data_IF_169401348855
#
_entry.id   IF_169401348855
#
_cell.length_a   1.000
_cell.length_b   1.000
_cell.length_c   1.000
_cell.angle_alpha   90.00
_cell.angle_beta   90.00
_cell.angle_gamma   90.00
#
_symmetry.space_group_name_H-M   'P 1'
#
loop_
_entity.id
_entity.type
_entity.pdbx_description
1 polymer ?
#
# COMPACT_ATOMS: atom_id res chain seq x y z
N UNK A 1 51.10 -21.22 -48.67
CA UNK A 1 50.34 -20.27 -48.37
C UNK A 1 49.34 -20.64 -47.51
N UNK A 2 48.99 -20.65 -46.41
CA UNK A 2 47.78 -20.89 -45.40
C UNK A 2 47.49 -19.60 -45.17
N UNK A 3 46.34 -19.17 -45.50
CA UNK A 3 46.05 -18.09 -44.66
C UNK A 3 44.30 -18.28 -43.68
N UNK A 4 45.06 -17.98 -42.46
CA UNK A 4 43.99 -18.59 -41.37
C UNK A 4 43.15 -17.31 -41.15
N UNK A 5 42.09 -18.02 -41.09
CA UNK A 5 40.84 -16.83 -41.07
C UNK A 5 40.44 -17.00 -39.43
N UNK A 6 40.61 -15.90 -38.67
CA UNK A 6 40.13 -15.82 -37.28
C UNK A 6 39.09 -15.11 -37.20
N UNK A 7 38.18 -16.28 -37.26
CA UNK A 7 36.57 -15.68 -36.88
C UNK A 7 36.46 -15.33 -35.05
N UNK A 8 36.79 -13.74 -35.53
CA UNK A 8 36.18 -12.94 -34.09
C UNK A 8 34.73 -13.38 -33.76
N UNK A 9 34.43 -14.28 -32.86
CA UNK A 9 32.74 -14.59 -32.19
C UNK A 9 32.73 -12.96 -31.15
N UNK A 10 31.98 -12.42 -31.45
CA UNK A 10 31.79 -10.93 -30.79
C UNK A 10 30.34 -11.65 -30.21
N UNK A 11 30.50 -11.77 -28.87
CA UNK A 11 29.51 -12.28 -27.71
C UNK A 11 28.78 -11.40 -27.30
N UNK A 12 27.66 -10.79 -28.36
CA UNK A 12 26.87 -9.67 -27.40
C UNK A 12 26.29 -9.78 -26.37
N UNK A 13 27.13 -9.57 -25.27
CA UNK A 13 26.16 -9.48 -23.82
C UNK A 13 25.01 -8.45 -23.67
N UNK A 14 23.52 -9.07 -23.84
CA UNK A 14 22.19 -8.54 -23.81
C UNK A 14 22.25 -8.69 -21.94
N UNK A 15 23.04 -7.19 -21.53
CA UNK A 15 22.17 -6.89 -20.64
C UNK A 15 21.18 -6.83 -20.21
N UNK A 16 19.90 -7.58 -19.41
CA UNK A 16 19.11 -7.69 -18.88
C UNK A 16 19.18 -6.46 -18.03
N UNK A 17 18.03 -5.56 -18.09
CA UNK A 17 17.83 -4.39 -16.87
C UNK A 17 17.01 -5.35 -16.48
N UNK A 18 17.16 -5.72 -15.18
CA UNK A 18 16.44 -6.17 -14.25
C UNK A 18 15.65 -4.71 -13.37
N UNK A 19 14.47 -4.39 -13.60
CA UNK A 19 14.02 -3.29 -12.40
C UNK A 19 13.67 -4.33 -11.52
N UNK A 20 14.33 -3.62 -10.52
CA UNK A 20 14.33 -3.90 -8.98
C UNK A 20 13.36 -2.69 -8.47
N UNK A 21 12.10 -3.32 -8.22
CA UNK A 21 11.45 -2.01 -8.28
C UNK A 21 11.57 -1.97 -6.27
N UNK A 22 11.69 -0.99 -5.75
CA UNK A 22 11.78 -0.63 -3.88
C UNK A 22 10.63 -1.06 -3.33
N UNK A 23 10.35 -1.85 -2.89
CA UNK A 23 9.47 -1.89 -1.44
C UNK A 23 9.88 -3.51 -1.20
N UNK A 24 9.18 -4.07 -0.08
CA UNK A 24 9.27 -4.94 1.08
C UNK A 24 8.36 -5.91 0.72
N UNK A 25 8.62 -6.69 0.50
CA UNK A 25 7.59 -8.32 -0.27
C UNK A 25 6.81 -8.94 0.84
N UNK A 26 5.59 -9.03 0.76
CA UNK A 26 4.66 -10.04 2.27
C UNK A 26 5.34 -11.31 1.81
N UNK A 27 4.96 -12.05 2.68
CA UNK A 27 5.43 -13.74 2.62
C UNK A 27 4.25 -14.46 1.45
N UNK A 28 4.09 -13.52 0.90
CA UNK A 28 3.69 -14.17 -0.65
C UNK A 28 3.82 -13.83 -1.88
N UNK A 29 5.36 -13.14 -1.30
CA UNK A 29 5.95 -12.14 -2.61
C UNK A 29 5.72 -11.16 -3.16
N UNK A 30 4.56 -10.26 -2.89
CA UNK A 30 3.89 -9.66 -3.51
C UNK A 30 4.27 -7.68 -2.84
N UNK A 31 4.02 -7.27 -3.16
CA UNK A 31 3.90 -5.79 -2.48
C UNK A 31 2.90 -4.30 -3.68
N UNK A 32 2.62 -3.92 -3.35
CA UNK A 32 2.20 -2.42 -3.73
C UNK A 32 3.28 -1.52 -4.64
N UNK A 33 2.50 -1.22 -5.48
CA UNK A 33 3.78 -0.25 -6.15
C UNK A 33 3.06 1.16 -6.50
N UNK A 34 3.85 1.63 -5.52
CA UNK A 34 3.30 3.13 -5.59
C UNK A 34 3.38 4.00 -6.96
N UNK A 35 4.17 3.82 -8.28
CA UNK A 35 3.83 4.25 -9.20
C UNK A 35 3.00 4.12 -10.10
N UNK A 36 2.12 3.13 -9.61
CA UNK A 36 0.99 2.84 -10.31
C UNK A 36 0.19 2.39 -9.66
N UNK A 37 -0.07 2.54 -8.54
CA UNK A 37 -1.16 1.82 -7.54
C UNK A 37 -1.27 0.59 -7.25
N UNK A 38 -0.81 -0.19 -8.30
CA UNK A 38 -1.24 -1.39 -8.71
C UNK A 38 -0.16 -2.44 -7.38
N UNK A 39 -0.89 -3.70 -7.13
CA UNK A 39 -1.05 -4.91 -6.37
C UNK A 39 -0.20 -5.84 -7.08
N UNK A 40 1.05 -6.49 -6.96
CA UNK A 40 1.90 -7.58 -7.94
C UNK A 40 2.56 -8.45 -6.77
N UNK A 41 3.10 -9.44 -7.44
CA UNK A 41 3.89 -10.41 -6.88
C UNK A 41 5.07 -10.57 -8.10
N UNK A 42 6.18 -10.82 -7.41
CA UNK A 42 7.26 -11.64 -8.18
C UNK A 42 7.67 -13.21 -8.18
N UNK A 43 6.66 -13.78 -7.83
CA UNK A 43 6.44 -15.19 -7.88
C UNK A 43 5.51 -15.91 -8.66
N UNK A 44 5.57 -16.79 -9.01
CA UNK A 44 4.24 -17.44 -9.76
C UNK A 44 3.03 -17.67 -9.05
N UNK A 45 3.49 -18.38 -7.54
CA UNK A 45 2.73 -19.02 -6.38
C UNK A 45 1.97 -17.57 -6.16
N UNK A 46 2.51 -16.63 -5.76
CA UNK A 46 2.28 -15.12 -5.06
C UNK A 46 1.09 -14.40 -6.19
N UNK A 47 1.85 -14.27 -7.06
CA UNK A 47 0.47 -13.79 -8.56
C UNK A 47 -1.00 -14.52 -8.89
N UNK A 48 -0.86 -15.84 -8.94
CA UNK A 48 -2.32 -16.76 -8.34
C UNK A 48 -2.55 -16.52 -7.26
N UNK A 49 -2.08 -16.19 -6.17
CA UNK A 49 -3.28 -15.66 -4.79
C UNK A 49 -3.49 -14.59 -4.97
N UNK A 50 -2.62 -13.44 -5.54
CA UNK A 50 -2.98 -11.99 -5.75
C UNK A 50 -4.30 -12.20 -6.72
N UNK A 51 -4.24 -12.47 -7.83
CA UNK A 51 -5.60 -13.09 -9.11
C UNK A 51 -6.69 -13.40 -8.64
N UNK A 52 -6.64 -14.40 -7.47
CA UNK A 52 -8.00 -14.74 -6.73
C UNK A 52 -8.60 -14.03 -5.83
N UNK A 53 -7.37 -12.88 -4.97
CA UNK A 53 -7.89 -12.09 -3.96
C UNK A 53 -8.49 -11.12 -4.72
N UNK A 54 -7.96 -10.29 -6.13
CA UNK A 54 -8.54 -9.39 -6.69
C UNK A 54 -9.64 -10.24 -7.24
N UNK A 55 -10.01 -10.84 -7.59
CA UNK A 55 -11.54 -11.72 -8.05
C UNK A 55 -12.54 -11.55 -6.93
N UNK A 56 -12.09 -11.92 -5.96
CA UNK A 56 -12.46 -12.28 -4.16
C UNK A 56 -12.78 -10.59 -3.62
N UNK A 57 -12.60 -9.46 -4.14
CA UNK A 57 -12.53 -8.56 -2.88
C UNK A 57 -13.94 -7.86 -2.88
N UNK A 58 -14.48 -7.98 -1.65
CA UNK A 58 -15.81 -7.89 -1.27
C UNK A 58 -15.66 -6.22 -1.38
N UNK A 59 -17.23 -5.65 -1.49
CA UNK A 59 -16.65 -3.78 -1.47
C UNK A 59 -16.46 -3.45 -0.48
N UNK A 60 -15.75 -2.27 -0.57
CA UNK A 60 -15.50 -1.05 1.01
C UNK A 60 -16.55 -1.03 1.72
N UNK A 61 -16.64 -1.78 2.83
CA UNK A 61 -17.58 -1.02 3.45
C UNK A 61 -17.14 -0.76 5.05
N UNK A 62 -17.39 0.90 5.30
CA UNK A 62 -16.51 1.26 6.55
C UNK A 62 -16.84 0.54 8.24
N UNK A 63 -18.70 -0.16 7.71
CA UNK A 63 -18.96 -0.64 9.08
C UNK A 63 -18.36 -1.49 9.60
N UNK A 64 -17.41 -2.42 8.19
CA UNK A 64 -16.91 -3.41 9.00
C UNK A 64 -15.96 -3.52 9.91
N UNK A 65 -15.27 -2.18 9.80
CA UNK A 65 -14.13 -1.96 10.83
C UNK A 65 -14.50 -1.35 12.53
N UNK A 66 -15.60 -0.86 12.43
CA UNK A 66 -16.44 -0.33 13.74
C UNK A 66 -15.28 0.76 14.65
N UNK A 67 -15.46 1.61 13.96
CA UNK A 67 -14.46 2.67 14.42
C UNK A 67 -15.24 3.28 15.53
N UNK A 68 -14.14 3.47 17.17
CA UNK A 68 -14.86 4.24 18.19
C UNK A 68 -13.78 5.77 17.96
N UNK A 69 -14.56 6.67 17.88
CA UNK A 69 -14.19 7.80 17.78
C UNK A 69 -14.16 8.44 19.32
N UNK A 70 -12.62 9.14 19.09
CA UNK A 70 -12.59 9.96 20.29
C UNK A 70 -11.80 11.75 19.57
N UNK A 71 -12.11 12.21 20.60
CA UNK A 71 -11.60 13.90 20.53
C UNK A 71 -10.20 13.99 20.56
N UNK A 72 -9.52 14.50 19.42
CA UNK A 72 -8.00 14.99 20.02
C UNK A 72 -7.68 15.59 20.86
N UNK A 73 -6.79 15.38 21.88
CA UNK A 73 -6.34 16.71 22.94
C UNK A 73 -4.93 17.67 22.65
N UNK A 74 -5.01 18.33 21.07
CA UNK A 74 -4.66 18.93 20.50
C UNK A 74 -5.18 20.02 19.21
N UNK A 75 -5.45 21.40 19.61
CA UNK A 75 -5.90 21.84 18.14
C UNK A 75 -4.93 21.82 16.95
N UNK A 76 -3.44 21.54 17.29
CA UNK A 76 -2.66 21.86 16.24
C UNK A 76 -2.79 20.24 15.35
N UNK A 77 -2.66 20.54 13.98
CA UNK A 77 -2.78 19.28 13.14
C UNK A 77 -1.49 18.97 12.72
N UNK A 78 -1.68 17.42 12.75
CA UNK A 78 -0.58 16.68 12.22
C UNK A 78 0.33 17.17 10.87
N UNK A 79 -0.29 17.32 9.60
CA UNK A 79 0.39 17.73 8.92
C UNK A 79 0.60 18.97 8.50
N UNK A 80 0.26 19.93 9.12
CA UNK A 80 0.43 21.51 9.00
C UNK A 80 1.14 21.93 9.98
N UNK A 81 0.91 21.88 10.94
CA UNK A 81 1.74 21.75 12.21
C UNK A 81 0.77 23.69 12.33
N UNK A 82 -0.33 23.61 11.76
CA UNK A 82 -1.02 25.03 12.49
C UNK A 82 -2.51 24.26 13.12
N UNK A 83 -2.99 25.68 13.92
CA UNK A 83 -4.19 25.55 14.69
C UNK A 83 -5.11 25.13 13.39
N UNK A 84 -6.28 24.42 14.05
CA UNK A 84 -7.41 23.91 13.03
C UNK A 84 -8.71 24.81 13.68
N UNK A 85 -9.59 24.89 12.85
CA UNK A 85 -10.77 25.02 13.31
C UNK A 85 -11.85 24.40 13.71
N UNK A 86 -11.10 22.87 13.24
CA UNK A 86 -11.94 21.55 13.48
C UNK A 86 -11.18 20.70 13.43
N UNK A 87 -10.91 19.85 14.32
CA UNK A 87 -10.08 18.82 14.76
C UNK A 87 -10.80 17.81 14.03
N UNK A 88 -10.09 16.44 13.58
CA UNK A 88 -10.79 15.32 13.82
C UNK A 88 -9.56 14.26 13.96
N UNK A 89 -9.65 12.75 13.74
CA UNK A 89 -8.85 11.78 13.95
C UNK A 89 -8.64 11.17 12.66
N UNK A 90 -7.14 11.37 12.06
CA UNK A 90 -7.05 10.34 10.79
C UNK A 90 -6.84 9.60 10.74
N UNK A 91 -6.71 8.35 10.15
CA UNK A 91 -6.19 7.54 9.88
C UNK A 91 -4.30 7.59 9.12
N UNK A 92 -2.96 7.16 9.22
CA UNK A 92 -2.13 7.81 8.62
C UNK A 92 -2.31 6.23 7.29
N UNK A 93 -2.46 5.52 7.79
CA UNK A 93 -2.87 4.54 6.64
C UNK A 93 -4.55 4.19 6.69
N UNK A 94 -5.59 4.29 5.31
CA UNK A 94 -6.58 4.98 5.20
C UNK A 94 -7.66 3.24 5.41
N UNK A 95 -8.47 3.34 6.01
CA UNK A 95 -9.39 1.55 5.96
C UNK A 95 -9.58 1.52 4.69
N UNK A 96 -9.79 2.48 4.19
CA UNK A 96 -9.52 1.94 2.13
C UNK A 96 -8.92 1.14 1.83
N UNK A 97 -7.29 2.02 1.39
CA UNK A 97 -6.15 1.40 1.58
C UNK A 97 -6.08 0.08 1.95
N UNK A 98 -6.15 0.15 3.38
CA UNK A 98 -5.66 -1.07 3.75
C UNK A 98 -6.89 -2.17 3.35
N UNK A 99 -8.05 -1.89 3.53
CA UNK A 99 -9.04 -2.90 2.58
C UNK A 99 -8.27 -3.73 1.46
N UNK A 100 -8.54 -2.50 -0.01
CA UNK A 100 -7.72 -2.86 -0.79
C UNK A 100 -6.16 -3.33 -1.20
N UNK A 101 -5.41 -3.31 -0.05
CA UNK A 101 -4.34 -3.94 0.08
C UNK A 101 -4.14 -5.49 0.82
N UNK A 102 -5.78 -5.83 1.31
CA UNK A 102 -5.92 -7.48 1.55
C UNK A 102 -6.66 -7.25 2.82
N UNK A 103 -6.96 -6.33 3.53
CA UNK A 103 -7.69 -6.11 4.88
C UNK A 103 -9.13 -6.93 4.45
N UNK A 104 -9.91 -6.98 3.45
CA UNK A 104 -10.89 -7.17 2.88
C UNK A 104 -11.26 -8.57 3.73
N UNK A 105 -9.83 -9.66 3.63
CA UNK A 105 -9.93 -10.57 3.79
C UNK A 105 -9.72 -11.23 5.42
N UNK A 106 -9.36 -9.78 5.98
CA UNK A 106 -9.54 -10.38 7.90
C UNK A 106 -10.38 -10.65 8.16
N UNK A 107 -10.21 -10.99 9.60
CA UNK A 107 -11.38 -11.22 10.65
C UNK A 107 -11.83 -9.75 10.80
N UNK A 108 -12.96 -10.02 11.46
CA UNK A 108 -14.04 -9.08 12.04
C UNK A 108 -12.96 -8.08 13.37
N UNK A 109 -12.57 -8.87 14.13
CA UNK A 109 -12.29 -8.67 14.92
C UNK A 109 -10.21 -8.42 15.07
N UNK A 110 -9.97 -7.96 13.93
CA UNK A 110 -8.47 -8.09 13.03
C UNK A 110 -8.72 -6.72 12.16
N UNK A 111 -10.02 -6.20 11.74
CA UNK A 111 -10.59 -5.35 11.37
C UNK A 111 -10.96 -4.11 12.38
N UNK A 112 -11.57 -4.26 13.43
CA UNK A 112 -11.40 -3.28 14.74
C UNK A 112 -10.28 -3.11 15.62
N UNK A 113 -9.17 -3.74 15.46
CA UNK A 113 -8.19 -3.85 16.17
C UNK A 113 -7.55 -2.79 15.35
N UNK A 114 -7.21 -2.96 13.82
CA UNK A 114 -6.48 -2.03 12.91
C UNK A 114 -7.00 -0.57 12.95
N UNK A 115 -8.48 -0.80 12.69
CA UNK A 115 -9.16 0.79 13.03
C UNK A 115 -9.14 1.42 14.02
N UNK A 116 -8.72 0.64 15.23
CA UNK A 116 -9.12 1.54 16.55
C UNK A 116 -7.32 1.82 16.98
N UNK A 117 -6.60 1.11 16.48
CA UNK A 117 -4.86 1.49 16.83
C UNK A 117 -4.79 2.81 16.79
N UNK A 118 -4.26 3.83 17.96
CA UNK A 118 -3.70 4.42 18.09
C UNK A 118 -2.50 4.95 17.36
N UNK A 119 -0.93 3.58 17.32
CA UNK A 119 -0.53 4.37 16.36
C UNK A 119 -0.61 4.60 14.73
N UNK A 120 -1.88 4.01 14.57
CA UNK A 120 -2.13 5.07 12.79
C UNK A 120 -2.83 6.04 13.02
N UNK A 121 -3.45 6.48 13.82
CA UNK A 121 -4.41 7.99 14.01
C UNK A 121 -3.36 8.90 14.41
N UNK A 122 -3.33 10.30 13.64
CA UNK A 122 -3.16 11.80 14.17
C UNK A 122 -4.09 12.57 14.20
N UNK A 123 -3.75 13.23 14.92
CA UNK A 123 -4.75 14.51 15.15
C UNK A 123 -4.59 15.48 13.75
N UNK A 124 -6.00 16.07 12.91
CA UNK A 124 -5.77 16.12 11.73
C UNK A 124 -7.15 17.56 11.75
N UNK A 125 -6.62 18.56 10.70
CA UNK A 125 -7.68 19.80 10.24
C UNK A 125 -8.71 18.81 9.80
N UNK A 126 -9.94 19.57 9.75
CA UNK A 126 -11.09 18.99 9.26
C UNK A 126 -11.09 18.68 7.78
N UNK A 127 -10.37 20.21 7.00
CA UNK A 127 -10.39 20.19 6.00
C UNK A 127 -9.32 19.25 4.74
N UNK A 128 -8.36 19.25 5.74
CA UNK A 128 -6.72 18.21 5.19
C UNK A 128 -7.28 16.55 5.51
N UNK A 129 -8.12 16.10 6.56
CA UNK A 129 -8.42 14.91 6.23
C UNK A 129 -9.42 14.91 5.41
N UNK A 130 -10.97 15.66 5.09
CA UNK A 130 -11.49 15.44 4.02
C UNK A 130 -10.84 15.68 2.27
N UNK A 131 -9.65 16.13 1.90
CA UNK A 131 -9.06 16.62 1.25
C UNK A 131 -8.16 15.62 1.10
N UNK A 132 -7.16 14.73 1.67
CA UNK A 132 -6.94 13.95 1.88
C UNK A 132 -7.80 12.22 1.29
N UNK A 133 -8.52 12.48 1.99
CA UNK A 133 -9.72 11.14 1.34
C UNK A 133 -9.17 9.67 1.85
N UNK A 134 -8.91 8.95 0.66
CA UNK A 134 -8.28 7.46 1.11
C UNK A 134 -7.23 7.37 0.78
N UNK A 135 -6.31 8.79 0.39
CA UNK A 135 -5.14 8.44 -0.12
C UNK A 135 -3.94 8.14 1.62
N UNK A 136 -3.33 7.13 1.08
CA UNK A 136 -2.26 6.63 2.61
C UNK A 136 -0.96 7.14 2.44
#
# INVERSE_FOLDING_TARGET
>A
MLCKFIVLATSLLLSQFAFSHGGGLNSEGCHNEKKTGGYHCHNSTGAETARTMRSNTSVYDRSDFNYRSYKPNTSIGFYTGKTCTMMNIDHLVSLKDAHESGAFAWSHSKKVKFENDRSNHVPSCREINSSKGSAG
#
